data_IF_442042871807
#
_entry.id   IF_442042871807
#
_cell.length_a   1.000
_cell.length_b   1.000
_cell.length_c   1.000
_cell.angle_alpha   90.00
_cell.angle_beta   90.00
_cell.angle_gamma   90.00
#
_symmetry.space_group_name_H-M   'P 1'
#
loop_
_entity.id
_entity.type
_entity.pdbx_description
1 polymer ?
#
# COMPACT_ATOMS: atom_id res chain seq x y z
N UNK A 1 -27.16 5.81 -6.19
CA UNK A 1 -25.77 5.76 -5.05
C UNK A 1 -25.95 4.82 -4.52
N UNK A 2 -25.27 4.03 -4.61
CA UNK A 2 -24.66 2.75 -3.96
C UNK A 2 -24.33 3.14 -1.96
N UNK A 3 -23.63 4.16 -2.41
CA UNK A 3 -22.93 4.00 -0.77
C UNK A 3 -23.72 5.13 -0.33
N UNK A 4 -24.96 5.57 -0.56
CA UNK A 4 -25.86 5.91 0.13
C UNK A 4 -27.28 4.79 0.96
N UNK A 5 -27.37 3.75 0.84
CA UNK A 5 -28.43 3.02 0.51
C UNK A 5 -28.35 1.73 1.51
N UNK A 6 -26.54 1.87 2.00
CA UNK A 6 -26.26 1.14 3.28
C UNK A 6 -25.07 1.52 4.18
N UNK A 7 -25.34 2.20 4.97
CA UNK A 7 -23.69 2.86 5.89
C UNK A 7 -23.48 2.04 6.42
N UNK A 8 -23.90 0.81 6.52
CA UNK A 8 -22.76 -0.74 7.08
C UNK A 8 -21.95 -0.97 6.05
N UNK A 9 -22.33 -1.27 4.96
CA UNK A 9 -21.68 -1.46 4.04
C UNK A 9 -20.38 -0.58 3.25
N UNK A 10 -20.85 0.65 3.53
CA UNK A 10 -19.83 1.43 3.62
C UNK A 10 -18.68 1.51 4.44
N UNK A 11 -18.77 1.12 5.73
CA UNK A 11 -18.13 0.90 6.89
C UNK A 11 -17.63 -0.21 7.38
N UNK A 12 -17.71 -1.35 6.64
CA UNK A 12 -16.97 -2.45 6.50
C UNK A 12 -15.89 -2.23 5.13
N UNK A 13 -16.15 -1.95 3.99
CA UNK A 13 -15.27 -0.84 3.03
C UNK A 13 -14.02 -0.41 3.63
N UNK A 14 -14.70 0.32 4.82
CA UNK A 14 -14.07 1.56 5.06
C UNK A 14 -12.95 0.69 5.88
N UNK A 15 -13.03 -0.39 6.74
CA UNK A 15 -12.50 -0.95 8.05
C UNK A 15 -11.56 -1.49 6.79
N UNK A 16 -11.93 -2.02 5.47
CA UNK A 16 -11.03 -3.17 5.13
C UNK A 16 -10.16 -2.13 4.26
N UNK A 17 -10.17 -1.33 3.70
CA UNK A 17 -9.40 0.29 3.56
C UNK A 17 -8.04 0.58 4.17
N UNK A 18 -8.71 1.18 5.55
CA UNK A 18 -7.98 1.40 6.68
C UNK A 18 -6.88 -0.02 7.44
N UNK A 19 -7.59 -0.79 7.37
CA UNK A 19 -6.48 -2.30 7.63
C UNK A 19 -5.24 -2.61 6.25
N UNK A 20 -5.83 -2.13 5.44
CA UNK A 20 -4.69 -2.02 3.95
C UNK A 20 -3.81 -0.99 3.79
N UNK A 21 -3.71 -0.08 4.26
CA UNK A 21 -3.23 1.49 4.89
C UNK A 21 -2.28 1.13 5.98
N UNK A 22 -2.74 0.08 6.94
CA UNK A 22 -2.11 -0.42 8.22
C UNK A 22 -1.08 -0.88 7.50
N UNK A 23 -1.60 -2.27 6.97
CA UNK A 23 -0.57 -3.50 6.15
C UNK A 23 0.64 -2.46 5.53
N UNK A 24 0.02 -1.76 4.88
CA UNK A 24 1.15 -0.78 3.95
C UNK A 24 2.49 -0.26 4.86
N UNK A 25 2.03 0.51 5.92
CA UNK A 25 2.42 1.25 6.82
C UNK A 25 3.53 0.22 7.60
N UNK A 26 3.27 -0.86 7.82
CA UNK A 26 3.88 -1.63 8.86
C UNK A 26 4.85 -2.28 7.81
N UNK A 27 4.39 -2.41 6.19
CA UNK A 27 5.52 -2.88 5.29
C UNK A 27 6.54 -2.66 5.27
N UNK A 28 6.26 -0.63 4.97
CA UNK A 28 7.35 -0.33 5.06
C UNK A 28 8.29 -0.29 6.19
N UNK A 29 7.45 -0.11 7.39
CA UNK A 29 8.89 -0.35 8.39
C UNK A 29 9.41 -1.49 8.31
N UNK A 30 9.22 -2.55 8.09
CA UNK A 30 9.68 -3.97 8.24
C UNK A 30 10.57 -4.35 7.22
N UNK A 31 10.46 -3.87 5.89
CA UNK A 31 11.28 -3.72 4.56
C UNK A 31 12.17 -2.79 5.09
N UNK A 32 12.03 -1.49 5.33
CA UNK A 32 13.36 -0.75 5.53
C UNK A 32 14.28 -1.00 6.82
N UNK A 33 13.62 -1.38 8.14
CA UNK A 33 14.45 -2.01 8.68
C UNK A 33 15.21 -2.97 8.15
N UNK A 34 15.24 -4.21 7.04
CA UNK A 34 15.89 -4.96 7.05
C UNK A 34 17.19 -4.67 5.77
N UNK A 35 16.68 -3.54 5.49
CA UNK A 35 18.35 -2.94 4.59
C UNK A 35 18.76 -2.08 5.16
N UNK A 36 18.72 -1.51 6.71
CA UNK A 36 19.56 -0.84 7.36
C UNK A 36 20.84 -1.37 8.29
N UNK A 37 20.89 -2.52 8.34
CA UNK A 37 21.88 -3.13 9.57
C UNK A 37 22.62 -4.14 8.90
N UNK A 38 23.91 -3.77 9.04
CA UNK A 38 24.85 -4.83 9.27
C UNK A 38 25.01 -5.10 10.61
N UNK A 39 24.75 -5.86 11.39
CA UNK A 39 24.82 -6.56 13.08
C UNK A 39 23.60 -5.66 14.06
N UNK A 40 23.73 -6.49 15.04
CA UNK A 40 23.44 -7.88 15.31
C UNK A 40 21.69 -8.30 16.14
N UNK A 41 21.95 -9.40 15.80
CA UNK A 41 20.97 -10.69 16.57
C UNK A 41 20.12 -10.34 17.46
N UNK A 42 18.88 -10.33 17.95
CA UNK A 42 18.72 -10.27 19.30
C UNK A 42 17.99 -8.20 19.68
N UNK A 43 17.34 -7.94 19.18
CA UNK A 43 16.00 -6.75 19.71
C UNK A 43 15.19 -6.78 18.83
N UNK A 44 13.96 -7.40 19.50
CA UNK A 44 12.48 -7.41 18.88
C UNK A 44 12.28 -6.13 18.54
N UNK A 45 12.86 -6.03 17.10
CA UNK A 45 12.54 -4.16 16.42
C UNK A 45 11.34 -5.09 15.81
N UNK A 46 10.04 -5.19 16.02
CA UNK A 46 8.81 -4.94 16.30
C UNK A 46 8.97 -3.19 16.40
N UNK A 47 9.14 -2.41 15.64
CA UNK A 47 8.93 -0.78 14.93
C UNK A 47 7.02 -1.09 15.16
N UNK A 48 6.30 -1.45 16.35
CA UNK A 48 5.12 -1.90 15.97
C UNK A 48 4.70 -0.61 15.58
N UNK A 49 3.86 -1.00 14.85
CA UNK A 49 3.13 0.59 14.27
C UNK A 49 2.68 1.83 15.24
N UNK A 50 1.84 0.81 16.52
CA UNK A 50 1.37 1.59 18.04
C UNK A 50 2.03 2.07 18.81
N UNK A 51 3.44 1.84 18.51
CA UNK A 51 4.33 2.40 19.54
C UNK A 51 5.11 4.19 19.09
N UNK A 52 4.70 4.13 17.56
CA UNK A 52 5.00 5.44 17.13
C UNK A 52 4.06 7.05 17.69
N UNK A 53 4.41 7.70 17.94
CA UNK A 53 3.83 9.30 18.22
C UNK A 53 2.85 9.41 17.11
N UNK A 54 1.22 10.30 17.53
CA UNK A 54 1.15 10.70 16.36
C UNK A 54 1.44 11.75 15.24
N UNK A 55 2.78 11.81 15.22
CA UNK A 55 3.53 13.03 14.19
C UNK A 55 4.24 11.73 13.56
N UNK A 56 4.67 10.74 14.29
CA UNK A 56 5.55 9.92 13.27
C UNK A 56 4.54 9.03 12.67
N UNK A 57 3.19 8.51 12.98
CA UNK A 57 2.03 8.03 12.00
C UNK A 57 2.06 9.05 10.84
N UNK A 58 1.40 10.74 10.99
CA UNK A 58 1.26 11.29 10.42
C UNK A 58 2.32 11.54 9.29
N UNK A 59 3.16 11.39 9.62
CA UNK A 59 4.70 11.29 8.65
C UNK A 59 4.89 10.11 8.22
N UNK A 60 4.88 8.72 8.38
CA UNK A 60 4.47 7.17 7.89
C UNK A 60 3.78 7.80 6.94
N UNK A 61 2.70 8.01 7.13
CA UNK A 61 1.30 7.97 6.40
C UNK A 61 1.17 8.33 4.74
N UNK A 62 1.79 9.73 5.38
CA UNK A 62 2.26 10.71 3.95
C UNK A 62 3.11 10.04 3.29
N UNK A 63 4.26 9.69 3.76
CA UNK A 63 5.16 8.90 2.86
C UNK A 63 4.48 7.91 2.09
N UNK A 64 3.70 6.79 3.03
CA UNK A 64 2.81 5.75 2.48
C UNK A 64 1.95 6.24 1.11
N UNK A 65 1.43 7.20 1.63
CA UNK A 65 0.68 7.93 -0.01
C UNK A 65 1.47 8.78 -0.69
N UNK A 66 2.53 9.12 -0.49
CA UNK A 66 2.86 9.86 -1.60
C UNK A 66 4.47 9.29 -2.37
N UNK A 67 4.68 8.44 -1.36
CA UNK A 67 5.91 7.86 -2.14
C UNK A 67 7.07 8.60 -2.67
N UNK A 68 7.24 9.48 -2.17
CA UNK A 68 8.04 10.93 -2.37
C UNK A 68 9.31 10.97 -1.43
N UNK A 69 8.60 10.71 -0.21
CA UNK A 69 10.13 11.08 0.60
C UNK A 69 10.95 10.02 1.22
N UNK A 70 12.32 9.77 1.23
CA UNK A 70 13.26 9.11 0.68
C UNK A 70 13.56 8.62 2.40
N UNK A 71 13.75 8.90 3.35
CA UNK A 71 13.82 8.53 4.76
C UNK A 71 12.72 8.91 6.19
N UNK A 72 12.48 7.76 6.90
CA UNK A 72 11.81 7.74 7.75
C UNK A 72 12.67 7.19 9.17
N UNK A 73 12.83 7.85 10.17
CA UNK A 73 13.29 7.52 11.20
C UNK A 73 14.61 6.50 10.55
N UNK A 74 16.01 7.07 9.71
CA UNK A 74 16.86 6.78 9.45
C UNK A 74 16.82 5.29 8.28
N UNK A 75 15.19 5.31 8.50
CA UNK A 75 14.97 4.02 7.50
C UNK A 75 14.72 4.63 5.46
N UNK A 76 15.76 4.21 4.83
CA UNK A 76 15.20 4.43 3.49
C UNK A 76 14.34 3.96 2.77
N UNK A 77 13.24 4.31 2.58
CA UNK A 77 11.93 4.01 2.05
C UNK A 77 12.21 3.95 0.39
N UNK A 78 13.02 4.73 -0.16
CA UNK A 78 13.51 4.76 -1.59
C UNK A 78 14.07 3.74 -1.61
N UNK A 79 14.51 2.77 -1.52
CA UNK A 79 15.11 1.24 -1.56
C UNK A 79 13.97 0.28 -1.58
N UNK A 80 12.69 0.28 -1.51
CA UNK A 80 11.64 -0.80 -2.07
C UNK A 80 11.86 -1.32 -3.61
N UNK A 81 11.93 -2.84 -3.18
CA UNK A 81 12.14 -3.34 -4.93
C UNK A 81 10.88 -3.27 -5.46
N UNK A 82 11.07 -3.30 -6.98
CA UNK A 82 9.60 -3.11 -7.79
C UNK A 82 8.26 -4.12 -7.54
N UNK A 83 8.80 -5.42 -6.45
CA UNK A 83 7.88 -6.49 -5.98
C UNK A 83 6.99 -5.33 -5.02
N UNK A 84 7.82 -5.44 -3.71
CA UNK A 84 7.14 -4.23 -2.93
C UNK A 84 6.69 -3.20 -3.00
N UNK A 85 6.92 -2.38 -4.21
CA UNK A 85 6.41 -1.23 -3.98
C UNK A 85 5.09 -1.49 -4.91
N UNK A 86 5.03 -2.53 -5.83
CA UNK A 86 3.57 -3.23 -6.49
C UNK A 86 2.56 -3.48 -5.30
N UNK A 87 3.04 -4.08 -3.94
CA UNK A 87 2.40 -4.46 -3.48
C UNK A 87 1.70 -3.39 -2.46
N UNK A 88 2.28 -2.52 -1.91
CA UNK A 88 1.98 -1.12 -1.61
C UNK A 88 1.29 -0.48 -2.43
N UNK A 89 1.79 -0.19 -3.37
CA UNK A 89 0.22 0.29 -4.41
C UNK A 89 -0.76 -0.45 -4.99
N UNK A 90 -0.93 -1.73 -4.75
CA UNK A 90 -1.87 -2.07 -4.51
C UNK A 90 -2.97 -2.32 -3.02
N UNK A 91 -2.25 -2.36 -1.71
CA UNK A 91 -2.81 -1.90 -0.89
C UNK A 91 -3.63 -0.80 -0.62
N UNK A 92 -2.82 0.46 -1.59
CA UNK A 92 -3.59 1.39 -1.59
C UNK A 92 -4.30 1.67 -2.44
N UNK A 93 -4.74 0.84 -3.50
CA UNK A 93 -5.45 0.93 -4.45
C UNK A 93 -4.98 1.57 -5.55
N UNK A 94 -3.35 2.69 -5.50
CA UNK A 94 -2.80 3.16 -6.71
C UNK A 94 -2.62 2.61 -7.83
N UNK A 95 -3.36 2.84 -9.23
CA UNK A 95 -2.87 2.49 -10.18
C UNK A 95 -1.94 3.34 -11.21
N UNK A 96 -1.12 2.65 -12.06
CA UNK A 96 -0.15 3.77 -13.43
C UNK A 96 -1.31 4.43 -13.86
N UNK A 97 -0.64 5.39 -14.01
CA UNK A 97 -1.10 6.34 -14.79
C UNK A 97 -1.48 5.70 -16.20
N UNK A 98 -2.88 6.43 -16.45
CA UNK A 98 -3.65 6.32 -17.47
C UNK A 98 -3.70 4.81 -17.72
N UNK A 99 -4.22 4.15 -16.66
CA UNK A 99 -4.31 2.69 -16.69
C UNK A 99 -5.54 2.02 -16.67
N UNK A 100 -6.81 3.21 -16.14
CA UNK A 100 -7.98 3.39 -16.52
C UNK A 100 -8.48 3.33 -18.30
N UNK A 101 -8.21 4.48 -18.66
CA UNK A 101 -7.84 4.82 -20.11
C UNK A 101 -6.97 3.30 -21.35
N UNK A 102 -6.36 2.86 -20.62
CA UNK A 102 -5.79 1.62 -21.18
C UNK A 102 -6.14 0.74 -21.07
N UNK A 103 -7.24 0.19 -19.82
CA UNK A 103 -8.30 -0.84 -19.74
C UNK A 103 -9.19 -0.56 -20.55
N UNK A 104 -9.88 0.70 -20.83
CA UNK A 104 -10.66 0.98 -21.52
C UNK A 104 -10.68 1.14 -23.13
N UNK A 105 -9.74 1.12 -23.39
CA UNK A 105 -9.38 0.77 -24.79
C UNK A 105 -8.66 -0.88 -25.01
N UNK A 106 -8.67 -1.67 -24.05
CA UNK A 106 -8.64 -3.30 -24.29
C UNK A 106 -10.09 -3.67 -24.32
N UNK A 107 -10.71 -3.11 -23.44
CA UNK A 107 -12.54 -3.84 -23.09
C UNK A 107 -12.76 -3.08 -24.57
N UNK A 108 -12.78 -2.15 -25.30
CA UNK A 108 -13.47 -1.22 -26.44
C UNK A 108 -12.99 -2.27 -27.65
N UNK A 109 -11.58 -3.28 -27.54
CA UNK A 109 -11.39 -4.05 -28.70
C UNK A 109 -12.18 -5.63 -28.72
N UNK A 110 -13.03 -5.42 -27.30
CA UNK A 110 -13.19 -7.46 -26.86
C UNK A 110 -14.40 -6.88 -26.20
N UNK A 111 -14.87 -6.91 -27.49
CA UNK A 111 -16.79 -6.76 -27.59
C UNK A 111 -17.58 -7.43 -27.34
N UNK A 112 -17.05 -8.74 -26.92
CA UNK A 112 -17.78 -10.06 -26.61
C UNK A 112 -17.01 -10.12 -24.76
N UNK A 113 -16.29 -9.29 -24.38
CA UNK A 113 -15.53 -9.65 -23.28
C UNK A 113 -14.55 -10.45 -23.34
N UNK A 114 -13.32 -10.72 -22.14
CA UNK A 114 -12.08 -11.61 -22.22
C UNK A 114 -13.17 -12.86 -21.62
N UNK A 115 -12.63 -14.39 -21.90
CA UNK A 115 -13.12 -15.12 -22.00
C UNK A 115 -11.44 -15.85 -21.07
N UNK A 116 -11.40 -16.36 -19.65
CA UNK A 116 -10.73 -17.21 -19.45
C UNK A 116 -11.46 -18.68 -19.34
N UNK A 117 -10.24 -19.63 -20.86
CA UNK A 117 -10.69 -20.82 -20.92
C UNK A 117 -9.48 -21.35 -19.36
N UNK A 118 -10.33 -21.72 -18.82
CA UNK A 118 -10.11 -22.89 -17.09
C UNK A 118 -8.99 -24.10 -17.91
N UNK A 119 -7.61 -23.99 -17.51
CA UNK A 119 -7.19 -25.08 -18.20
C UNK A 119 -6.72 -26.24 -17.29
#
# INVERSE_FOLDING_TARGET
NIIQSTPTTFADISKINVGWIIFAMQSILTWGSEQTVQQPQNCDFTHSLYSLSPFNIDKLLSLTISGLESQFLHISVNCLNSHQRRLIDGALCKVPRNFYLMIWKILGKCPLGIQLFDT
#
